data_IF_504940694101
#
_entry.id   IF_504940694101
#
_cell.length_a   1.000
_cell.length_b   1.000
_cell.length_c   1.000
_cell.angle_alpha   90.00
_cell.angle_beta   90.00
_cell.angle_gamma   90.00
#
_symmetry.space_group_name_H-M   'P 1'
#
loop_
_entity.id
_entity.type
_entity.pdbx_description
1 polymer ?
#
# COMPACT_ATOMS: atom_id res chain seq x y z
N UNK A 1 -1.10 -10.90 -0.97
CA UNK A 1 0.50 -10.06 -1.10
C UNK A 1 -0.42 -9.34 -2.33
N UNK A 2 0.42 -8.54 -2.39
CA UNK A 2 -0.40 -7.33 -3.45
C UNK A 2 1.18 -6.08 -4.19
N UNK A 3 1.14 -6.25 -4.89
CA UNK A 3 2.06 -5.48 -5.69
C UNK A 3 2.02 -4.52 -6.78
N UNK A 4 1.94 -3.32 -6.21
CA UNK A 4 1.75 -2.22 -7.06
C UNK A 4 3.19 -1.10 -7.77
N UNK A 5 2.72 -0.39 -8.98
CA UNK A 5 3.53 0.86 -8.89
C UNK A 5 3.52 1.76 -8.34
N UNK A 6 2.68 2.45 -8.46
CA UNK A 6 2.40 3.66 -7.68
C UNK A 6 1.17 3.35 -5.99
N UNK A 7 1.87 3.67 -4.87
CA UNK A 7 1.01 3.69 -3.92
C UNK A 7 -0.40 4.08 -3.64
N UNK A 8 -1.32 2.94 -2.96
CA UNK A 8 -2.79 3.19 -3.05
C UNK A 8 -3.46 4.48 -2.78
N UNK A 9 -3.87 5.41 -3.06
CA UNK A 9 -4.85 6.27 -2.78
C UNK A 9 -5.77 5.81 -1.58
N UNK A 10 -6.52 6.44 -0.66
CA UNK A 10 -7.43 6.66 0.65
C UNK A 10 -8.68 5.35 -0.11
N UNK A 11 -9.09 5.42 -1.15
CA UNK A 11 -9.89 4.62 -1.46
C UNK A 11 -9.40 3.01 -1.75
N UNK A 12 -8.21 3.44 -2.61
CA UNK A 12 -7.69 1.76 -2.82
C UNK A 12 -7.46 1.14 -1.62
N UNK A 13 -6.81 2.01 -0.43
CA UNK A 13 -6.38 1.37 0.62
C UNK A 13 -7.38 0.67 1.59
N UNK A 14 -8.63 1.22 2.14
CA UNK A 14 -9.98 0.98 2.09
C UNK A 14 -9.99 -0.57 1.74
N UNK A 15 -10.34 -0.27 0.25
CA UNK A 15 -10.50 -1.83 -0.15
C UNK A 15 -9.88 -2.46 -0.04
N UNK A 16 -8.08 -2.69 -0.35
CA UNK A 16 -7.37 -3.34 0.40
C UNK A 16 -7.19 -4.10 1.84
N UNK A 17 -7.70 -2.83 2.92
CA UNK A 17 -8.22 -3.83 4.04
C UNK A 17 -8.95 -4.40 4.31
N UNK A 18 -10.18 -4.26 3.73
CA UNK A 18 -11.29 -5.37 3.52
C UNK A 18 -10.69 -6.88 3.04
N UNK A 19 -10.05 -6.59 1.71
CA UNK A 19 -9.84 -7.57 1.30
C UNK A 19 -8.69 -9.05 2.07
N UNK A 20 -8.25 -8.35 3.29
CA UNK A 20 -7.76 -9.27 4.19
C UNK A 20 -6.26 -9.32 3.49
N UNK A 21 -5.80 -8.69 2.54
CA UNK A 21 -3.94 -8.98 2.31
C UNK A 21 -3.11 -8.46 3.48
N UNK A 22 -2.45 -9.05 3.81
CA UNK A 22 -1.56 -8.57 4.37
C UNK A 22 -0.02 -8.07 4.21
N UNK A 23 0.72 -8.14 2.79
CA UNK A 23 1.92 -7.37 2.54
C UNK A 23 1.00 -6.46 1.16
N UNK A 24 1.67 -5.50 1.14
CA UNK A 24 1.92 -4.13 -0.01
C UNK A 24 3.46 -4.29 -0.12
N UNK A 25 3.22 -4.41 -1.56
CA UNK A 25 4.66 -4.04 -2.27
C UNK A 25 4.62 -2.58 -3.27
N UNK A 26 5.44 -1.43 -3.17
CA UNK A 26 5.39 -0.57 -4.19
C UNK A 26 6.24 0.50 -4.98
N UNK A 27 6.45 0.28 -5.91
CA UNK A 27 7.77 1.51 -6.26
C UNK A 27 7.67 2.76 -6.08
N UNK A 28 6.77 3.29 -6.38
CA UNK A 28 6.36 4.13 -6.51
C UNK A 28 5.83 4.95 -4.97
N UNK A 29 5.88 6.22 -5.26
CA UNK A 29 5.42 7.02 -4.12
C UNK A 29 4.03 8.22 -4.36
N UNK A 30 3.17 7.67 -3.88
CA UNK A 30 1.84 8.54 -3.92
C UNK A 30 1.86 10.08 -3.47
N UNK A 31 1.31 10.72 -4.01
CA UNK A 31 1.47 12.01 -3.90
C UNK A 31 0.81 12.55 -2.09
N UNK A 32 0.02 11.59 -1.90
CA UNK A 32 -0.60 11.62 -0.44
C UNK A 32 -0.59 10.33 0.30
N UNK A 33 -0.30 10.07 1.46
CA UNK A 33 0.19 9.08 2.01
C UNK A 33 -0.89 8.81 3.23
N UNK A 34 -2.03 9.29 3.04
CA UNK A 34 -3.14 8.98 3.81
C UNK A 34 -3.68 7.82 4.08
N UNK A 35 -3.56 7.15 3.19
CA UNK A 35 -4.04 5.50 2.89
C UNK A 35 -2.82 4.42 3.48
N UNK A 36 -1.70 5.17 4.03
CA UNK A 36 -0.98 4.32 4.78
C UNK A 36 -1.55 4.27 6.52
N UNK A 37 -2.52 5.48 7.21
CA UNK A 37 -2.56 5.18 8.46
C UNK A 37 -3.87 3.81 8.05
N UNK A 38 -4.58 3.78 7.35
CA UNK A 38 -5.88 2.85 7.12
C UNK A 38 -4.79 1.60 7.15
N UNK A 39 -4.15 0.91 6.49
CA UNK A 39 -3.34 0.00 6.01
C UNK A 39 -2.27 -0.53 7.28
N UNK A 40 -1.90 0.30 8.07
CA UNK A 40 -1.43 -0.01 9.42
C UNK A 40 -1.96 -0.36 10.52
N UNK A 41 -3.71 0.50 10.29
CA UNK A 41 -4.39 0.10 11.68
C UNK A 41 -4.73 -1.34 11.06
N UNK A 42 -4.69 -2.10 10.26
CA UNK A 42 -5.59 -3.28 9.91
C UNK A 42 -4.32 -4.22 10.21
N UNK A 43 -2.78 -3.88 10.35
CA UNK A 43 -1.53 -4.83 10.23
C UNK A 43 -1.30 -5.16 9.06
N UNK A 44 -1.38 -4.75 7.63
CA UNK A 44 -0.74 -4.84 6.61
C UNK A 44 0.74 -4.01 6.37
N UNK A 45 1.48 -4.90 6.65
CA UNK A 45 2.87 -4.85 5.66
C UNK A 45 3.04 -4.11 4.51
N UNK A 46 3.87 -2.75 4.83
CA UNK A 46 4.20 -1.82 3.54
C UNK A 46 5.80 -2.00 3.60
N UNK A 47 6.53 -2.16 2.23
CA UNK A 47 7.08 -2.63 1.57
C UNK A 47 7.45 -1.68 0.28
N UNK A 48 8.45 -0.43 0.61
CA UNK A 48 8.83 -0.24 -0.74
C UNK A 48 10.03 -1.06 -1.88
N UNK A 49 9.90 -1.55 -2.86
CA UNK A 49 10.62 -1.67 -3.53
C UNK A 49 11.78 -0.57 -4.40
N UNK A 50 12.61 -0.51 -4.66
CA UNK A 50 13.53 0.13 -5.17
C UNK A 50 13.76 -0.41 -5.86
N UNK A 51 13.35 -0.35 -7.75
CA UNK A 51 13.39 -0.90 -8.81
C UNK A 51 14.93 -0.06 -9.49
N UNK A 52 15.84 -0.54 -9.20
CA UNK A 52 17.24 -0.55 -9.95
C UNK A 52 17.13 -0.16 -11.55
N UNK A 53 17.08 0.17 -12.26
CA UNK A 53 16.92 0.21 -14.15
C UNK A 53 17.65 0.56 -14.94
#
# INVERSE_FOLDING_TARGET
TLYLTHFPCSVCAKLIAYSGIKNLYFSEGASNLDGKKILELVGVKITRVIQDK
#
